data_IF_419954143586
#
_entry.id   IF_419954143586
#
_cell.length_a   1.000
_cell.length_b   1.000
_cell.length_c   1.000
_cell.angle_alpha   90.00
_cell.angle_beta   90.00
_cell.angle_gamma   90.00
#
_symmetry.space_group_name_H-M   'P 1'
#
loop_
_entity.id
_entity.type
_entity.pdbx_description
1 polymer ?
#
# COMPACT_ATOMS: atom_id res chain seq x y z
N UNK A 1 -2.75 -5.58 -14.88
CA UNK A 1 -3.05 -4.35 -13.77
C UNK A 1 -2.32 -5.66 -12.45
N UNK A 2 -3.22 -6.40 -12.45
CA UNK A 2 -2.57 -6.64 -10.93
C UNK A 2 -1.61 -7.95 -11.01
N UNK A 3 -1.81 -8.31 -12.35
CA UNK A 3 -0.50 -9.51 -12.88
C UNK A 3 0.51 -9.30 -12.94
N UNK A 4 0.93 -8.07 -13.39
CA UNK A 4 2.23 -7.37 -13.92
C UNK A 4 2.74 -6.81 -12.64
N UNK A 5 1.84 -6.23 -11.95
CA UNK A 5 2.24 -5.73 -10.26
C UNK A 5 2.98 -6.93 -9.37
N UNK A 6 2.07 -8.34 -9.62
CA UNK A 6 3.04 -9.40 -8.64
C UNK A 6 4.35 -9.67 -10.14
N UNK A 7 3.91 -9.85 -10.86
CA UNK A 7 5.59 -10.01 -11.66
C UNK A 7 6.63 -8.57 -10.85
N UNK A 8 6.09 -7.43 -10.93
CA UNK A 8 6.99 -6.94 -10.70
C UNK A 8 7.57 -6.95 -9.01
N UNK A 9 6.11 -6.73 -8.32
CA UNK A 9 6.88 -6.85 -6.95
C UNK A 9 7.64 -8.18 -6.19
N UNK A 10 7.95 -9.34 -7.23
CA UNK A 10 8.66 -10.55 -7.47
C UNK A 10 9.96 -10.00 -7.88
N UNK A 11 10.12 -9.25 -9.08
CA UNK A 11 11.33 -9.05 -9.93
C UNK A 11 11.98 -7.94 -8.90
N UNK A 12 11.61 -6.92 -8.03
CA UNK A 12 12.33 -5.66 -7.66
C UNK A 12 11.30 -5.73 -6.30
N UNK A 13 11.94 -6.86 -5.47
CA UNK A 13 10.99 -6.57 -4.07
C UNK A 13 11.50 -5.30 -3.35
N UNK A 14 12.99 -5.19 -3.53
CA UNK A 14 13.74 -3.73 -2.61
C UNK A 14 12.25 -2.43 -3.48
N UNK A 15 11.65 -2.29 -4.16
CA UNK A 15 11.21 -0.98 -4.98
C UNK A 15 9.03 -1.12 -4.07
N UNK A 16 9.25 -2.49 -4.28
CA UNK A 16 7.87 -2.58 -3.52
C UNK A 16 7.98 -2.78 -2.14
N UNK A 17 8.91 -2.81 -1.86
CA UNK A 17 9.71 -2.74 0.51
C UNK A 17 9.14 -0.89 0.20
N UNK A 18 9.96 -0.50 -0.57
CA UNK A 18 9.81 1.30 -0.63
C UNK A 18 8.32 1.75 -1.05
N UNK A 19 7.82 1.61 -1.56
CA UNK A 19 6.26 1.96 -2.30
C UNK A 19 5.47 1.78 -0.97
N UNK A 20 5.73 0.66 -0.27
CA UNK A 20 5.08 0.01 0.71
C UNK A 20 5.10 1.15 2.25
N UNK A 21 6.78 1.33 2.59
CA UNK A 21 6.96 2.29 3.45
C UNK A 21 6.68 3.45 3.37
N UNK A 22 6.52 3.96 1.59
CA UNK A 22 6.12 5.34 1.50
C UNK A 22 4.47 5.64 2.19
N UNK A 23 3.85 4.60 1.58
CA UNK A 23 2.08 4.75 1.85
C UNK A 23 2.00 4.23 3.44
N UNK A 24 2.75 3.66 4.37
CA UNK A 24 3.01 3.48 5.29
C UNK A 24 3.11 5.13 6.27
N UNK A 25 4.16 5.72 5.44
CA UNK A 25 4.55 7.04 6.16
C UNK A 25 3.45 8.19 6.01
N UNK A 26 2.94 7.62 5.03
CA UNK A 26 1.80 9.13 4.94
C UNK A 26 0.57 8.93 5.61
N UNK A 27 0.03 6.89 5.73
CA UNK A 27 -0.72 7.19 6.90
C UNK A 27 -0.59 7.68 8.24
N UNK A 28 0.91 7.67 8.83
CA UNK A 28 1.45 8.11 10.06
C UNK A 28 1.37 9.46 10.12
N UNK A 29 1.61 10.11 9.05
CA UNK A 29 1.20 11.17 9.00
C UNK A 29 0.23 11.95 8.83
N UNK A 30 -0.71 10.79 8.26
CA UNK A 30 -2.00 11.67 8.25
C UNK A 30 -2.73 11.22 9.22
N UNK A 31 -3.01 9.91 10.39
CA UNK A 31 -3.00 10.10 11.55
C UNK A 31 -2.59 11.26 12.77
N UNK A 32 -1.19 11.54 12.67
CA UNK A 32 -0.53 12.83 13.34
C UNK A 32 -0.97 13.76 13.02
N UNK A 33 -1.43 14.22 12.11
CA UNK A 33 -2.49 15.61 11.57
C UNK A 33 -3.93 15.38 11.80
N UNK A 34 -4.55 14.13 11.97
CA UNK A 34 -5.67 13.92 12.21
C UNK A 34 -5.68 14.26 14.07
N UNK A 35 -4.73 13.71 14.57
CA UNK A 35 -4.80 13.59 16.11
C UNK A 35 -4.36 14.74 16.69
N UNK A 36 -3.59 15.60 15.81
CA UNK A 36 -3.22 17.30 16.15
C UNK A 36 -4.25 18.06 16.24
N UNK A 37 -4.75 18.31 14.92
CA UNK A 37 -5.46 19.09 14.69
C UNK A 37 -7.15 18.49 15.03
N UNK A 38 -7.34 17.57 15.44
CA UNK A 38 -8.63 17.48 15.70
C UNK A 38 -9.78 17.68 14.07
N UNK A 39 -9.08 17.95 13.27
CA UNK A 39 -10.19 17.95 11.98
C UNK A 39 -10.73 16.82 10.83
N UNK A 40 -11.74 16.70 10.60
CA UNK A 40 -12.11 15.52 9.88
C UNK A 40 -11.73 14.87 8.68
N UNK A 41 -11.24 16.49 8.08
CA UNK A 41 -10.50 16.82 6.83
C UNK A 41 -9.96 15.32 6.40
N UNK A 42 -8.79 15.75 7.47
CA UNK A 42 -7.69 14.67 7.33
C UNK A 42 -7.82 12.87 6.97
N UNK A 43 -9.15 12.90 7.12
CA UNK A 43 -9.39 10.99 6.60
C UNK A 43 -9.38 11.14 5.61
N UNK A 44 -9.40 12.35 4.47
CA UNK A 44 -9.42 11.82 3.30
C UNK A 44 -7.96 11.21 2.80
N UNK A 45 -7.36 11.53 3.33
CA UNK A 45 -5.58 10.96 3.24
C UNK A 45 -5.75 8.96 3.16
N UNK A 46 -6.76 8.99 4.56
CA UNK A 46 -6.83 7.25 4.77
C UNK A 46 -7.33 6.71 3.06
N UNK A 47 -8.51 7.24 2.51
CA UNK A 47 -8.92 6.92 1.44
C UNK A 47 -8.12 6.90 0.25
N UNK A 48 -7.72 7.65 0.38
CA UNK A 48 -6.08 8.27 -0.84
C UNK A 48 -5.14 6.49 -0.30
N UNK A 49 -4.80 6.50 0.60
CA UNK A 49 -3.97 4.87 1.09
C UNK A 49 -4.40 4.00 0.90
N UNK A 50 -5.77 3.65 1.29
CA UNK A 50 -6.40 2.50 1.13
C UNK A 50 -6.72 2.09 -0.77
N UNK A 51 -6.43 2.93 -1.13
CA UNK A 51 -6.21 2.48 -2.79
C UNK A 51 -5.05 1.65 -3.27
N UNK A 52 -3.80 2.05 -2.82
CA UNK A 52 -2.76 1.38 -3.24
C UNK A 52 -2.54 -0.02 -2.39
N UNK A 53 -2.63 0.34 -0.93
CA UNK A 53 -3.21 -1.06 -0.09
C UNK A 53 -4.06 -2.16 -0.79
N UNK A 54 -5.37 -1.86 -1.24
CA UNK A 54 -6.01 -2.42 -1.61
C UNK A 54 -5.66 -3.45 -3.08
N UNK A 55 -4.45 -2.74 -3.87
CA UNK A 55 -4.01 -3.16 -4.95
C UNK A 55 -2.21 -4.64 -4.64
N UNK A 56 -1.99 -3.94 -3.37
CA UNK A 56 -0.62 -4.80 -3.06
C UNK A 56 -1.78 -5.82 -2.72
N UNK A 57 -2.74 -5.70 -1.88
CA UNK A 57 -3.44 -7.52 -1.05
C UNK A 57 -3.28 -7.83 -2.59
N UNK A 58 -4.53 -7.73 -3.25
CA UNK A 58 -4.29 -8.67 -4.88
C UNK A 58 -3.37 -8.93 -5.12
N UNK A 59 -2.30 -7.96 -5.49
CA UNK A 59 -1.50 -8.71 -6.06
C UNK A 59 -0.46 -9.56 -5.51
N UNK A 60 -0.85 -9.69 -3.77
CA UNK A 60 -0.13 -10.31 -3.06
C UNK A 60 -0.94 -11.62 -3.12
N UNK A 61 -2.43 -11.76 -3.18
CA UNK A 61 -3.47 -13.01 -2.91
C UNK A 61 -2.78 -13.82 -5.00
N UNK A 62 -2.27 -12.64 -5.85
CA UNK A 62 -1.97 -12.95 -6.98
C UNK A 62 -0.77 -14.08 -7.18
N UNK A 63 0.23 -13.09 -6.13
CA UNK A 63 1.61 -13.99 -6.23
C UNK A 63 1.80 -15.25 -4.90
N UNK A 64 1.02 -15.22 -4.40
CA UNK A 64 0.73 -16.38 -3.99
C UNK A 64 0.11 -17.73 -4.18
N UNK A 65 -1.19 -17.09 -4.83
CA UNK A 65 -2.18 -18.48 -6.02
C UNK A 65 -1.47 -18.63 -7.00
N UNK A 66 -0.57 -17.68 -7.77
CA UNK A 66 -0.07 -18.81 -8.77
C UNK A 66 1.71 -18.58 -9.20
N UNK A 67 2.33 -17.83 -9.04
CA UNK A 67 3.54 -17.52 -8.51
C UNK A 67 4.62 -18.25 -7.63
N UNK A 68 3.26 -19.27 -7.28
CA UNK A 68 4.26 -20.24 -6.02
C UNK A 68 5.06 -19.95 -5.26
N UNK A 69 4.94 -18.60 -4.21
CA UNK A 69 6.10 -18.28 -3.34
C UNK A 69 5.26 -18.57 -1.80
N UNK A 70 6.00 -20.35 -1.74
CA UNK A 70 5.85 -20.69 0.00
C UNK A 70 6.86 -20.09 0.42
#
# INVERSE_FOLDING_TARGET
MIRAYARLSKNYPLMHMFNILLVFSILIFCTYQLLQNNKIEYVFGYIVALFPIFIFAKASTYKSKYLGDR
#
